data_IF_718641762070
#
_entry.id   IF_718641762070
#
_cell.length_a   1.000
_cell.length_b   1.000
_cell.length_c   1.000
_cell.angle_alpha   90.00
_cell.angle_beta   90.00
_cell.angle_gamma   90.00
#
_symmetry.space_group_name_H-M   'P 1'
#
loop_
_entity.id
_entity.type
_entity.pdbx_description
1 polymer ?
#
# COMPACT_ATOMS: atom_id res chain seq x y z
N UNK A 1 4.68 -2.10 7.25
CA UNK A 1 4.36 -0.49 8.32
C UNK A 1 4.36 0.31 7.56
N UNK A 2 3.26 1.45 8.51
CA UNK A 2 2.95 2.47 7.64
C UNK A 2 3.04 3.48 8.95
N UNK A 3 3.77 4.89 8.75
CA UNK A 3 4.41 5.48 10.49
C UNK A 3 3.66 7.05 9.65
N UNK A 4 3.82 7.47 10.71
CA UNK A 4 3.50 9.12 10.84
C UNK A 4 2.49 9.56 9.59
N UNK A 5 1.36 8.49 9.80
CA UNK A 5 0.43 9.09 8.33
C UNK A 5 -0.40 10.29 8.34
N UNK A 6 -0.87 10.97 7.62
CA UNK A 6 -1.22 12.38 7.38
C UNK A 6 -2.66 11.87 7.68
N UNK A 7 -3.54 12.84 7.77
CA UNK A 7 -5.08 13.01 7.55
C UNK A 7 -5.46 12.21 6.64
N UNK A 8 -6.50 11.71 6.66
CA UNK A 8 -7.38 11.18 5.32
C UNK A 8 -7.66 12.03 4.82
N UNK A 9 -8.21 12.07 3.25
CA UNK A 9 -8.84 12.90 2.38
C UNK A 9 -10.18 13.24 2.93
N UNK A 10 -10.63 14.64 3.70
CA UNK A 10 -11.76 14.99 3.73
C UNK A 10 -12.33 15.72 3.15
N UNK A 11 -13.20 15.51 2.36
CA UNK A 11 -13.92 15.79 1.39
C UNK A 11 -15.66 17.15 2.54
N UNK A 12 -15.34 18.20 0.93
CA UNK A 12 -16.56 19.53 1.69
C UNK A 12 -18.04 18.48 2.68
N UNK A 13 -18.07 18.30 3.30
CA UNK A 13 -19.11 17.49 4.36
C UNK A 13 -18.90 16.97 5.31
N UNK A 14 -18.06 16.25 5.64
CA UNK A 14 -17.15 16.08 6.71
C UNK A 14 -16.91 17.13 8.26
N UNK A 15 -17.67 18.36 8.14
CA UNK A 15 -17.36 18.67 8.89
C UNK A 15 -18.26 18.59 10.05
N UNK A 16 -18.66 18.30 10.71
CA UNK A 16 -19.23 17.07 11.87
C UNK A 16 -18.41 16.34 12.87
N UNK A 17 -17.18 15.95 12.32
CA UNK A 17 -15.92 15.48 12.92
C UNK A 17 -15.07 16.52 13.41
N UNK A 18 -14.83 17.55 12.33
CA UNK A 18 -13.72 18.88 12.85
C UNK A 18 -14.18 19.52 14.38
N UNK A 19 -15.85 19.70 14.57
CA UNK A 19 -15.84 20.20 15.83
C UNK A 19 -15.69 19.98 17.12
N UNK A 20 -15.78 18.91 16.75
CA UNK A 20 -15.79 17.32 18.12
C UNK A 20 -14.40 17.23 18.60
N UNK A 21 -13.80 17.15 17.34
CA UNK A 21 -11.75 16.59 17.65
C UNK A 21 -10.89 17.90 18.46
N UNK A 22 -11.62 19.11 17.39
CA UNK A 22 -10.63 20.43 17.85
C UNK A 22 -11.03 20.51 19.48
N UNK A 23 -11.72 20.40 20.24
CA UNK A 23 -12.35 20.32 21.52
C UNK A 23 -11.43 19.46 22.52
N UNK A 24 -10.85 18.04 22.20
CA UNK A 24 -10.44 16.97 22.55
C UNK A 24 -9.23 17.03 22.54
N UNK A 25 -8.35 17.59 22.20
CA UNK A 25 -6.63 17.65 21.16
C UNK A 25 -6.47 15.83 21.37
N UNK A 26 -7.43 15.08 20.64
CA UNK A 26 -7.18 13.96 20.38
C UNK A 26 -6.86 13.26 19.33
N UNK A 27 -5.54 13.24 18.67
CA UNK A 27 -5.55 12.56 17.54
C UNK A 27 -6.48 11.39 17.19
N UNK A 28 -7.27 11.42 15.71
CA UNK A 28 -8.34 10.36 15.31
C UNK A 28 -7.84 9.20 15.58
N UNK A 29 -7.70 8.42 15.93
CA UNK A 29 -7.39 7.16 15.22
C UNK A 29 -7.43 6.69 14.63
N UNK A 30 -6.46 5.81 13.31
CA UNK A 30 -7.08 5.66 12.52
C UNK A 30 -6.69 4.25 12.69
N UNK A 31 -7.88 3.77 11.00
CA UNK A 31 -7.24 2.32 10.89
C UNK A 31 -6.83 2.06 9.58
N UNK A 32 -5.81 1.67 9.47
CA UNK A 32 -5.40 2.39 8.09
C UNK A 32 -5.16 0.57 7.56
N UNK A 33 -5.12 0.17 6.26
CA UNK A 33 -5.51 -0.66 5.23
C UNK A 33 -4.75 -0.46 3.78
N UNK A 34 -3.55 -1.18 3.23
CA UNK A 34 -3.07 -1.40 2.11
C UNK A 34 -3.30 -1.91 1.62
N UNK A 35 -3.84 -1.59 -0.07
CA UNK A 35 -4.34 -1.76 -1.17
C UNK A 35 -3.21 -1.93 -1.98
N UNK A 36 -2.59 -2.75 -2.39
CA UNK A 36 -1.70 -2.97 -3.49
C UNK A 36 -1.68 -3.39 -4.83
N UNK A 37 -1.27 -3.17 -5.88
CA UNK A 37 -2.19 -2.90 -7.15
C UNK A 37 -1.16 -3.30 -8.01
N UNK A 38 -0.76 -4.07 -8.96
CA UNK A 38 0.49 -4.28 -9.68
C UNK A 38 -0.35 -5.01 -11.52
N UNK A 39 0.17 -4.57 -12.15
CA UNK A 39 -0.14 -5.36 -14.09
C UNK A 39 -0.24 -3.70 -14.51
N UNK A 40 -0.26 -3.82 -15.90
CA UNK A 40 -0.98 -3.22 -17.05
C UNK A 40 -2.32 -3.75 -17.33
N UNK A 41 -2.91 -2.44 -17.87
CA UNK A 41 -4.54 -2.29 -18.75
C UNK A 41 -5.76 -3.45 -18.04
N UNK A 42 -5.80 -4.07 -18.95
CA UNK A 42 -7.36 -5.39 -18.09
C UNK A 42 -6.35 -6.45 -17.46
N UNK A 43 -5.39 -6.34 -17.06
CA UNK A 43 -4.61 -7.32 -16.32
C UNK A 43 -3.51 -6.89 -15.29
N UNK A 44 -4.50 -6.00 -14.18
CA UNK A 44 -4.48 -4.86 -13.43
C UNK A 44 -4.54 -6.15 -12.41
N UNK A 45 -3.90 -6.61 -11.28
CA UNK A 45 -4.41 -7.32 -10.09
C UNK A 45 -4.57 -6.31 -8.87
N UNK A 46 -4.94 -6.52 -7.54
CA UNK A 46 -5.12 -6.15 -6.28
C UNK A 46 -5.41 -6.87 -4.97
N UNK A 47 -5.27 -6.24 -4.46
CA UNK A 47 -4.97 -6.91 -3.29
C UNK A 47 -4.91 -6.07 -2.44
N UNK A 48 -5.40 -6.35 -0.99
CA UNK A 48 -5.15 -5.62 0.18
C UNK A 48 -4.69 -6.53 1.59
N UNK A 49 -4.53 -5.74 2.58
CA UNK A 49 -4.15 -6.32 4.09
C UNK A 49 -5.46 -5.97 4.80
N UNK A 50 -5.55 -6.86 5.84
CA UNK A 50 -6.50 -6.85 6.71
C UNK A 50 -6.52 -5.04 7.58
N UNK A 51 -7.23 -4.51 7.87
CA UNK A 51 -7.34 -3.35 8.49
C UNK A 51 -6.67 -3.16 9.93
N UNK A 52 -5.81 -3.05 10.28
CA UNK A 52 -5.09 -2.72 11.17
C UNK A 52 -5.50 -1.33 12.49
N UNK A 53 -5.55 -1.08 13.83
CA UNK A 53 -5.53 0.11 14.65
C UNK A 53 -3.95 0.93 14.78
N UNK A 54 -3.64 2.11 14.11
CA UNK A 54 -2.55 2.92 14.44
C UNK A 54 -2.26 2.89 15.99
N UNK A 55 -1.26 2.25 16.60
CA UNK A 55 -0.67 2.45 17.88
C UNK A 55 0.56 3.28 17.79
N UNK A 56 0.13 4.94 18.22
CA UNK A 56 1.50 5.53 18.41
C UNK A 56 2.18 5.88 16.73
N UNK A 57 1.15 6.46 16.11
CA UNK A 57 1.65 6.96 15.03
C UNK A 57 2.09 6.00 14.06
N UNK A 58 1.97 4.81 14.67
CA UNK A 58 2.57 3.53 13.67
C UNK A 58 1.10 2.24 13.37
N UNK A 59 1.19 1.84 12.19
CA UNK A 59 0.34 0.92 11.76
C UNK A 59 1.21 -0.54 11.45
N UNK A 60 1.25 -1.90 11.99
CA UNK A 60 2.14 -2.75 11.84
C UNK A 60 1.16 -3.58 11.00
N UNK A 61 1.19 -4.06 10.00
CA UNK A 61 -0.10 -4.91 8.93
C UNK A 61 0.63 -6.00 9.23
N UNK A 62 1.96 -6.79 9.12
CA UNK A 62 2.87 -8.41 9.37
C UNK A 62 2.05 -8.83 8.88
N UNK A 63 1.81 -8.35 7.25
CA UNK A 63 1.03 -9.27 6.07
C UNK A 63 1.31 -9.35 4.77
N UNK A 64 1.65 -10.90 4.22
CA UNK A 64 2.67 -10.54 2.67
C UNK A 64 1.79 -10.61 2.00
N UNK A 65 1.86 -10.22 0.84
CA UNK A 65 0.34 -9.74 -0.26
C UNK A 65 1.56 -10.35 -1.71
N UNK A 66 0.45 -11.32 -1.99
CA UNK A 66 1.29 -11.89 -3.36
C UNK A 66 0.52 -11.75 -4.44
N UNK A 67 1.22 -11.23 -5.57
CA UNK A 67 0.28 -10.66 -6.78
C UNK A 67 1.05 -11.58 -7.94
N UNK A 68 0.31 -11.81 -9.21
CA UNK A 68 1.00 -12.34 -9.93
C UNK A 68 1.44 -11.08 -11.19
N UNK A 69 3.24 -12.25 -11.44
CA UNK A 69 4.15 -11.72 -11.74
C UNK A 69 3.79 -11.84 -13.99
N UNK A 70 3.57 -10.30 -14.41
CA UNK A 70 2.93 -11.06 -15.70
C UNK A 70 4.34 -10.79 -16.73
N UNK A 71 4.04 -12.33 -17.56
CA UNK A 71 4.82 -12.69 -18.04
C UNK A 71 5.14 -12.44 -19.72
N UNK A 72 5.26 -10.85 -19.63
CA UNK A 72 5.58 -9.71 -20.49
C UNK A 72 6.73 -9.46 -20.55
N UNK A 73 8.01 -10.38 -20.51
CA UNK A 73 9.16 -10.70 -20.59
C UNK A 73 10.07 -9.80 -21.08
N UNK A 74 9.69 -8.75 -21.60
CA UNK A 74 10.72 -7.62 -22.34
C UNK A 74 10.37 -6.35 -22.53
N UNK A 75 9.43 -5.70 -22.25
CA UNK A 75 9.87 -3.98 -22.23
C UNK A 75 8.84 -3.06 -21.66
N UNK A 76 7.82 -3.82 -20.77
CA UNK A 76 7.15 -2.60 -19.99
C UNK A 76 7.94 -2.85 -18.59
N UNK A 77 7.96 -0.80 -18.26
CA UNK A 77 8.29 -0.66 -16.89
C UNK A 77 6.94 -1.31 -15.43
N UNK A 78 7.43 -2.11 -14.66
CA UNK A 78 6.55 -2.98 -13.90
C UNK A 78 6.34 -1.71 -12.58
N UNK A 79 5.28 -1.22 -12.59
CA UNK A 79 4.84 -0.06 -11.46
C UNK A 79 3.79 -0.81 -10.34
N UNK A 80 4.50 -1.18 -9.53
CA UNK A 80 3.57 -1.29 -8.20
C UNK A 80 2.96 -0.49 -7.66
N UNK A 81 1.81 -0.25 -7.76
CA UNK A 81 1.11 0.92 -7.17
C UNK A 81 0.50 0.41 -5.48
N UNK A 82 0.90 1.29 -3.92
CA UNK A 82 0.26 0.75 -3.07
C UNK A 82 0.02 2.31 -2.72
N UNK A 83 -1.63 1.89 -1.96
CA UNK A 83 -1.99 3.08 -1.60
C UNK A 83 -2.75 2.74 0.05
N UNK A 84 -2.71 3.49 1.02
CA UNK A 84 -3.06 3.51 1.94
C UNK A 84 -4.33 4.46 1.92
N UNK A 85 -5.47 3.39 2.75
CA UNK A 85 -6.50 4.37 3.50
C UNK A 85 -7.16 3.89 4.73
N UNK A 86 -8.44 5.06 5.11
CA UNK A 86 -8.58 4.42 6.64
C UNK A 86 -9.96 3.94 6.45
N UNK A 87 -10.43 2.94 7.00
CA UNK A 87 -11.45 2.26 6.86
C UNK A 87 -12.93 2.90 7.97
N UNK A 88 -13.44 3.22 7.40
CA UNK A 88 -14.48 4.03 8.10
C UNK A 88 -15.52 3.22 8.60
N UNK A 89 -15.55 2.25 7.85
CA UNK A 89 -16.77 1.17 8.40
C UNK A 89 -18.33 1.14 7.32
N UNK A 90 -19.29 1.49 8.37
CA UNK A 90 -20.71 1.94 7.83
C UNK A 90 -20.59 3.15 7.12
N UNK A 91 -19.95 3.91 7.53
CA UNK A 91 -19.61 5.41 6.59
C UNK A 91 -19.12 5.08 5.11
N UNK A 92 -18.20 4.11 4.70
CA UNK A 92 -17.64 3.98 3.85
C UNK A 92 -18.79 3.02 2.78
N UNK A 93 -19.91 2.50 3.10
CA UNK A 93 -20.68 1.97 2.29
C UNK A 93 -20.90 2.57 1.15
N UNK A 94 -21.17 3.67 0.87
CA UNK A 94 -21.75 4.73 0.16
C UNK A 94 -20.46 5.30 -0.67
N UNK A 95 -19.69 5.52 -0.20
CA UNK A 95 -18.41 6.62 -0.45
C UNK A 95 -16.63 5.96 -0.58
N UNK A 96 -17.02 5.04 -0.29
CA UNK A 96 -15.35 4.58 0.07
C UNK A 96 -14.49 4.86 1.15
N UNK A 97 -13.79 4.63 1.54
CA UNK A 97 -12.84 4.42 2.47
C UNK A 97 -11.63 5.66 2.10
N UNK A 98 -11.69 6.36 3.02
CA UNK A 98 -10.67 7.74 2.00
C UNK A 98 -9.18 7.35 1.88
N UNK A 99 -8.45 7.91 0.52
CA UNK A 99 -7.22 8.07 0.36
C UNK A 99 -6.21 8.49 1.80
N UNK A 100 -5.50 8.32 2.88
CA UNK A 100 -4.53 8.90 3.16
C UNK A 100 -3.51 9.42 2.52
N UNK A 101 -2.37 8.44 1.96
CA UNK A 101 -1.67 8.54 0.33
C UNK A 101 -1.56 7.15 0.09
N UNK A 102 -0.81 7.40 -1.07
CA UNK A 102 -0.61 7.14 -2.12
C UNK A 102 1.14 6.63 -2.59
N UNK A 103 1.84 5.50 -3.08
CA UNK A 103 3.16 5.62 -3.70
C UNK A 103 3.12 4.66 -4.83
N UNK A 104 3.99 4.66 -5.65
CA UNK A 104 4.93 3.90 -7.06
C UNK A 104 5.57 3.47 -6.88
N UNK A 105 6.12 2.24 -6.96
CA UNK A 105 7.32 1.83 -6.91
C UNK A 105 7.72 0.86 -8.60
N UNK A 106 8.27 1.69 -9.06
CA UNK A 106 9.02 0.78 -10.33
C UNK A 106 10.14 -0.69 -10.26
N UNK A 107 9.77 -1.86 -10.23
CA UNK A 107 10.00 -2.43 -10.26
C UNK A 107 11.60 -2.63 -11.11
N UNK A 108 12.72 -2.96 -10.23
CA UNK A 108 13.97 -3.36 -11.04
C UNK A 108 14.20 -4.60 -11.11
N UNK A 109 15.19 -4.90 -12.12
CA UNK A 109 15.90 -6.12 -11.96
C UNK A 109 17.11 -6.32 -10.38
N UNK A 110 17.58 -5.55 -9.95
CA UNK A 110 17.53 -5.27 -8.50
C UNK A 110 16.28 -6.13 -7.57
N UNK A 111 15.64 -5.87 -7.51
CA UNK A 111 13.80 -6.41 -7.19
C UNK A 111 13.69 -7.42 -7.25
N UNK A 112 13.95 -8.04 -8.60
CA UNK A 112 13.50 -9.59 -9.11
C UNK A 112 15.12 -10.74 -7.82
N UNK A 113 16.02 -10.06 -7.78
CA UNK A 113 16.99 -11.01 -6.93
C UNK A 113 16.70 -11.69 -5.51
N UNK A 114 16.81 -10.44 -4.53
CA UNK A 114 16.66 -10.09 -3.44
C UNK A 114 15.04 -9.38 -2.78
N UNK A 115 15.00 -10.09 -1.89
CA UNK A 115 13.94 -9.09 -1.13
C UNK A 115 14.25 -8.37 -0.03
N UNK A 116 14.15 -6.70 -0.50
CA UNK A 116 14.70 -5.58 0.50
C UNK A 116 13.13 -5.05 1.04
N UNK A 117 14.64 -4.38 2.03
CA UNK A 117 12.83 -3.15 2.69
C UNK A 117 13.21 -2.10 2.07
N UNK A 118 12.11 -1.58 1.19
CA UNK A 118 11.90 -0.21 1.01
C UNK A 118 10.99 0.77 1.77
N UNK A 119 11.48 2.29 1.92
CA UNK A 119 11.10 3.13 2.84
C UNK A 119 9.77 3.93 1.44
N UNK A 120 8.89 3.80 1.58
CA UNK A 120 8.14 5.14 0.65
C UNK A 120 7.69 5.64 1.31
N UNK A 121 7.58 7.36 0.73
CA UNK A 121 7.13 8.02 1.36
C UNK A 121 5.70 8.46 0.45
N UNK A 122 4.35 8.69 1.10
CA UNK A 122 3.55 8.91 0.82
C UNK A 122 2.68 10.19 -0.13
N UNK A 123 2.35 10.36 -0.55
CA UNK A 123 1.51 11.13 -1.47
C UNK A 123 0.25 11.20 -1.46
N UNK A 124 -0.47 12.55 -2.27
CA UNK A 124 -1.67 12.73 -2.39
C UNK A 124 -2.21 13.87 -3.07
N UNK A 125 -2.76 13.42 -4.20
CA UNK A 125 -3.38 14.75 -4.94
C UNK A 125 -2.51 15.60 -5.23
N UNK A 126 -1.11 15.42 -5.24
CA UNK A 126 -0.36 16.98 -5.36
C UNK A 126 0.70 17.20 -4.04
N UNK A 127 -0.37 16.82 -3.18
CA UNK A 127 -0.01 16.76 -1.23
C UNK A 127 1.48 16.09 -1.27
N UNK A 128 2.61 16.28 -0.77
CA UNK A 128 3.71 15.37 -0.22
C UNK A 128 3.56 15.33 1.21
N UNK A 129 4.31 14.29 1.28
CA UNK A 129 4.64 13.85 2.95
C UNK A 129 3.01 13.61 3.65
N UNK A 130 2.31 12.52 3.00
CA UNK A 130 1.33 11.57 3.34
C UNK A 130 1.31 11.12 4.84
N UNK A 131 2.91 10.81 5.46
CA UNK A 131 3.36 9.41 5.95
C UNK A 131 4.53 8.49 5.00
N UNK A 132 5.13 7.81 5.45
CA UNK A 132 5.78 6.79 5.05
C UNK A 132 5.44 5.41 5.20
N UNK A 133 5.34 4.51 4.41
CA UNK A 133 5.11 3.15 4.09
C UNK A 133 6.79 2.35 3.69
N UNK A 134 6.76 1.28 4.57
CA UNK A 134 7.69 0.19 5.31
C UNK A 134 7.38 -1.03 4.43
N UNK A 135 8.03 -1.48 3.22
CA UNK A 135 7.84 -2.16 2.70
C UNK A 135 8.73 -3.71 2.09
N UNK A 136 8.63 -4.74 2.85
CA UNK A 136 9.94 -5.57 1.91
C UNK A 136 9.06 -6.24 0.83
N UNK A 137 9.83 -5.73 -0.48
CA UNK A 137 9.60 -6.31 -1.94
C UNK A 137 10.50 -7.66 -2.51
N UNK A 138 9.89 -8.26 -2.96
CA UNK A 138 10.84 -9.34 -3.80
C UNK A 138 10.10 -10.05 -4.78
N UNK A 139 10.81 -10.79 -5.80
CA UNK A 139 9.81 -11.54 -6.57
C UNK A 139 10.60 -12.94 -6.60
N UNK A 140 9.62 -13.82 -6.55
CA UNK A 140 9.45 -15.31 -6.45
C UNK A 140 9.18 -15.94 -7.65
N UNK A 141 10.51 -17.10 -8.43
CA UNK A 141 10.01 -17.92 -9.46
C UNK A 141 9.33 -18.98 -8.29
N UNK A 142 8.23 -20.19 -9.12
CA UNK A 142 7.94 -21.39 -8.90
C UNK A 142 9.38 -22.32 -8.62
N UNK A 143 8.95 -23.12 -7.84
CA UNK A 143 10.04 -24.10 -7.22
C UNK A 143 10.28 -24.70 -8.81
N UNK A 144 9.45 -25.25 -9.26
CA UNK A 144 9.72 -26.03 -10.68
C UNK A 144 10.83 -25.54 -11.46
N UNK A 145 11.02 -24.20 -11.58
CA UNK A 145 11.50 -23.10 -12.89
C UNK A 145 13.09 -23.66 -12.47
N UNK A 146 13.84 -23.47 -10.48
CA UNK A 146 14.73 -23.88 -9.75
C UNK A 146 15.44 -25.55 -10.42
N UNK A 147 14.08 -26.17 -9.88
CA UNK A 147 14.37 -27.88 -10.25
C UNK A 147 15.46 -27.59 -11.87
N UNK A 148 14.73 -27.12 -12.67
CA UNK A 148 15.40 -27.52 -14.10
C UNK A 148 16.69 -27.13 -13.87
N UNK A 149 16.94 -25.81 -13.38
CA UNK A 149 18.90 -25.23 -13.63
C UNK A 149 19.39 -26.37 -12.53
N UNK A 150 18.97 -26.89 -11.26
CA UNK A 150 19.79 -27.98 -10.64
C UNK A 150 19.67 -29.30 -11.08
N UNK A 151 19.60 -29.43 -12.20
CA UNK A 151 18.94 -30.97 -13.08
C UNK A 151 20.50 -30.96 -14.18
N UNK A 152 20.69 -29.34 -14.69
CA UNK A 152 21.40 -29.16 -15.96
C UNK A 152 22.69 -28.67 -15.56
N UNK A 153 23.10 -28.54 -14.49
CA UNK A 153 24.33 -28.37 -13.76
C UNK A 153 25.07 -29.95 -13.14
#
# INVERSE_FOLDING_TARGET
>A
AAEALGPPAYRVGDLTGKLIHAAAGSRVKLRPYVEACFGTGSNTEKVQTRVVQDVTDRADFGERLSLPFPDDAGVTRHVLSLRVFDARGLQAAIRGDPLIGEAALQLDEMDLGESHVRTLHLHRGGLPNQGRLLVRIGVTAPTADYDVLARTA
#
